data_IF_093334029846
#
_entry.id   IF_093334029846
#
_cell.length_a   1.000
_cell.length_b   1.000
_cell.length_c   1.000
_cell.angle_alpha   90.00
_cell.angle_beta   90.00
_cell.angle_gamma   90.00
#
_symmetry.space_group_name_H-M   'P 1'
#
loop_
_entity.id
_entity.type
_entity.pdbx_description
1 polymer ?
#
# COMPACT_ATOMS: atom_id res chain seq x y z
N UNK A 1 -7.99 5.89 51.75
CA UNK A 1 -7.53 6.05 50.65
C UNK A 1 -8.21 5.48 49.19
N UNK A 2 -9.51 6.06 48.87
CA UNK A 2 -9.60 5.20 47.82
C UNK A 2 -9.05 5.56 46.50
N UNK A 3 -8.99 4.17 45.89
CA UNK A 3 -8.24 4.09 44.70
C UNK A 3 -9.09 4.60 43.85
N UNK A 4 -8.01 5.21 43.10
CA UNK A 4 -8.92 6.09 41.69
C UNK A 4 -8.59 5.18 40.84
N UNK A 5 -10.11 4.40 40.40
CA UNK A 5 -10.74 3.86 39.06
C UNK A 5 -10.27 4.41 38.11
N UNK A 6 -9.15 3.82 37.49
CA UNK A 6 -8.71 4.55 35.84
C UNK A 6 -10.30 4.25 34.82
N UNK A 7 -11.45 4.87 34.82
CA UNK A 7 -12.35 5.01 34.36
C UNK A 7 -11.92 5.23 32.68
N UNK A 8 -10.60 5.36 32.14
CA UNK A 8 -10.23 5.51 30.72
C UNK A 8 -9.73 4.47 29.91
N UNK A 9 -9.79 3.25 30.21
CA UNK A 9 -9.53 1.89 29.54
C UNK A 9 -10.53 1.56 28.93
N UNK A 10 -11.68 1.85 28.15
CA UNK A 10 -12.59 1.41 27.60
C UNK A 10 -11.73 -0.57 26.83
N UNK A 11 -12.25 -1.32 27.67
CA UNK A 11 -11.82 -3.11 27.38
C UNK A 11 -12.57 -3.08 26.34
N UNK A 12 -12.41 -2.97 24.62
CA UNK A 12 -12.88 -3.35 23.38
C UNK A 12 -12.64 -5.19 23.38
N UNK A 13 -11.74 -5.53 24.23
CA UNK A 13 -11.46 -6.91 23.63
C UNK A 13 -10.89 -7.47 22.52
N UNK A 14 -10.58 -6.18 21.85
CA UNK A 14 -10.00 -6.46 20.30
C UNK A 14 -8.88 -6.04 20.51
N UNK A 15 -7.95 -5.89 21.53
CA UNK A 15 -6.15 -5.39 21.09
C UNK A 15 -4.92 -6.63 20.71
N UNK A 16 -5.79 -7.78 20.67
CA UNK A 16 -4.61 -8.48 20.11
C UNK A 16 -5.24 -9.24 18.94
N UNK A 17 -5.94 -8.47 18.29
CA UNK A 17 -6.69 -8.47 16.90
C UNK A 17 -5.66 -8.09 15.69
N UNK A 18 -5.63 -8.74 14.27
CA UNK A 18 -5.07 -8.08 13.31
C UNK A 18 -5.16 -6.92 12.73
N UNK A 19 -6.55 -6.02 12.94
CA UNK A 19 -6.57 -5.46 12.75
C UNK A 19 -6.32 -4.12 13.60
N UNK A 20 -6.14 -4.47 15.18
CA UNK A 20 -5.71 -3.26 16.47
C UNK A 20 -3.94 -3.37 15.83
N UNK A 21 -3.23 -4.51 15.36
CA UNK A 21 -1.59 -4.32 14.94
C UNK A 21 -1.32 -3.33 13.84
N UNK A 22 -2.62 -3.40 12.33
CA UNK A 22 -2.81 -2.78 11.53
C UNK A 22 -2.97 -1.45 11.84
N UNK A 23 -3.88 -1.00 12.83
CA UNK A 23 -4.54 0.67 13.06
C UNK A 23 -3.45 1.21 14.18
N UNK A 24 -2.68 0.64 15.00
CA UNK A 24 -1.49 0.86 15.73
C UNK A 24 0.15 1.44 14.89
N UNK A 25 0.43 0.15 13.74
CA UNK A 25 1.66 0.32 12.60
C UNK A 25 0.99 1.78 11.94
N UNK A 26 -0.19 2.00 11.31
CA UNK A 26 -0.76 3.31 11.06
C UNK A 26 -0.58 4.48 11.92
N UNK A 27 -0.89 4.58 13.01
CA UNK A 27 -0.67 5.37 13.77
C UNK A 27 1.19 5.64 13.97
N UNK A 28 1.83 4.87 14.54
CA UNK A 28 3.70 4.32 14.44
C UNK A 28 4.07 5.30 13.15
N UNK A 29 3.87 5.26 12.43
CA UNK A 29 4.13 5.60 10.84
C UNK A 29 3.60 7.17 11.06
N UNK A 30 2.59 7.60 11.41
CA UNK A 30 1.98 9.09 11.11
C UNK A 30 2.60 9.93 12.77
N UNK A 31 2.88 9.58 13.22
CA UNK A 31 3.10 10.35 14.97
C UNK A 31 4.35 9.57 15.76
N UNK A 32 5.17 8.82 15.57
CA UNK A 32 6.60 8.22 16.10
C UNK A 32 7.38 8.81 15.10
N UNK A 33 8.20 9.56 15.44
CA UNK A 33 9.61 10.07 14.60
C UNK A 33 10.23 9.17 15.08
N UNK A 34 10.29 7.79 15.82
CA UNK A 34 11.83 7.29 15.95
C UNK A 34 11.30 5.87 15.55
N UNK A 35 9.94 5.79 14.57
CA UNK A 35 10.18 4.59 13.33
C UNK A 35 10.66 4.96 12.41
N UNK A 36 11.30 3.59 11.58
CA UNK A 36 12.26 4.13 10.14
C UNK A 36 10.92 4.45 9.47
N UNK A 37 9.78 4.52 9.29
CA UNK A 37 8.66 4.84 8.53
C UNK A 37 8.37 6.72 8.46
N UNK A 38 8.75 6.77 9.69
CA UNK A 38 8.16 8.24 9.83
C UNK A 38 8.48 9.07 8.87
N UNK A 39 9.57 8.82 8.41
CA UNK A 39 9.82 10.57 7.06
C UNK A 39 8.87 10.22 5.82
N UNK A 40 8.44 8.70 5.85
CA UNK A 40 7.53 8.53 4.69
C UNK A 40 6.01 8.79 4.79
N UNK A 41 5.56 8.95 5.65
CA UNK A 41 4.26 9.57 6.28
C UNK A 41 4.58 10.33 7.13
N UNK A 42 4.40 10.97 8.31
CA UNK A 42 4.39 11.75 9.46
C UNK A 42 4.97 13.04 8.77
N UNK A 43 6.36 12.30 8.68
CA UNK A 43 7.53 13.26 8.41
C UNK A 43 7.39 14.50 6.83
N UNK A 44 5.87 14.00 6.26
CA UNK A 44 5.11 14.77 4.99
C UNK A 44 4.34 14.90 5.15
N UNK A 45 3.73 14.87 6.58
CA UNK A 45 2.60 16.12 6.73
C UNK A 45 1.74 14.91 7.02
N UNK A 46 1.04 13.46 6.58
CA UNK A 46 0.15 12.51 6.38
C UNK A 46 -0.01 12.15 7.89
N UNK A 47 -1.46 12.20 7.87
CA UNK A 47 -2.31 12.12 9.49
C UNK A 47 -2.71 10.86 9.51
N UNK A 48 -3.68 10.69 10.53
CA UNK A 48 -4.82 9.64 10.82
C UNK A 48 -6.44 11.05 10.86
N UNK A 49 -7.11 10.33 9.95
CA UNK A 49 -8.35 11.23 10.29
C UNK A 49 -8.76 11.35 11.88
N UNK A 50 -9.70 12.58 12.40
CA UNK A 50 -10.05 12.31 13.76
C UNK A 50 -11.08 11.29 14.11
N UNK A 51 -11.54 10.98 13.39
CA UNK A 51 -12.76 9.52 13.41
C UNK A 51 -11.95 8.48 13.89
N UNK A 52 -10.45 7.94 13.11
CA UNK A 52 -9.74 6.83 13.98
C UNK A 52 -8.60 7.13 14.86
N UNK A 53 -8.66 8.05 15.39
CA UNK A 53 -7.71 8.67 16.75
C UNK A 53 -8.36 8.47 17.77
N UNK A 54 -7.45 8.25 18.86
CA UNK A 54 -7.74 7.44 20.08
C UNK A 54 -8.14 6.15 20.44
N UNK A 55 -8.35 5.39 21.45
CA UNK A 55 -9.32 4.20 21.70
C UNK A 55 -10.45 3.85 21.21
N UNK A 56 -11.64 5.01 21.10
CA UNK A 56 -12.81 4.92 20.23
C UNK A 56 -12.10 4.91 19.02
N UNK A 57 -11.56 5.50 18.39
CA UNK A 57 -11.50 5.52 16.77
C UNK A 57 -10.64 4.25 16.58
N UNK A 58 -10.00 3.52 17.48
CA UNK A 58 -10.16 1.73 16.64
C UNK A 58 -10.95 1.27 16.53
N UNK A 59 -12.28 1.61 17.65
CA UNK A 59 -13.28 0.62 17.43
C UNK A 59 -14.24 1.38 16.04
N UNK A 60 -14.03 2.04 15.57
CA UNK A 60 -14.41 3.24 14.42
C UNK A 60 -14.14 2.49 13.55
N UNK A 61 -12.62 2.73 13.09
CA UNK A 61 -12.01 1.60 12.40
C UNK A 61 -11.56 0.55 11.66
N UNK A 62 -12.01 0.04 13.06
CA UNK A 62 -12.50 -1.39 13.56
C UNK A 62 -13.84 -2.16 12.29
N UNK A 63 -14.70 -1.46 12.93
CA UNK A 63 -16.37 -1.72 12.45
C UNK A 63 -16.06 -0.62 10.42
N UNK A 64 -15.17 0.07 10.46
CA UNK A 64 -15.36 0.46 9.19
C UNK A 64 -14.58 -1.03 8.26
N UNK A 65 -13.27 -1.29 8.40
CA UNK A 65 -12.88 -2.69 8.11
C UNK A 65 -13.57 -3.68 7.54
N UNK A 66 -14.25 -4.38 8.57
CA UNK A 66 -15.48 -5.01 8.38
C UNK A 66 -16.63 -5.28 7.51
N UNK A 67 -17.10 -3.73 7.41
CA UNK A 67 -18.13 -3.18 6.72
C UNK A 67 -17.58 -3.14 4.99
N UNK A 68 -15.93 -2.69 4.51
CA UNK A 68 -15.72 -2.23 3.73
C UNK A 68 -14.56 -3.61 3.13
N UNK A 69 -14.98 -4.89 3.29
CA UNK A 69 -14.22 -6.10 2.77
C UNK A 69 -12.73 -6.49 3.46
N UNK A 70 -13.02 -6.48 4.56
CA UNK A 70 -11.73 -7.06 5.02
C UNK A 70 -11.66 -8.02 5.04
N UNK A 71 -10.32 -8.85 4.93
CA UNK A 71 -9.78 -10.28 5.04
C UNK A 71 -8.30 -10.39 5.47
N UNK A 72 -7.87 -11.08 6.10
CA UNK A 72 -7.01 -11.31 7.00
C UNK A 72 -5.52 -11.10 5.86
N UNK A 73 -5.74 -11.97 4.62
CA UNK A 73 -4.24 -12.05 3.68
C UNK A 73 -4.52 -10.39 3.10
N UNK A 74 -5.40 -9.83 3.11
CA UNK A 74 -5.30 -8.18 2.64
C UNK A 74 -4.34 -7.45 3.30
N UNK A 75 -4.43 -6.12 2.79
CA UNK A 75 -3.66 -4.66 3.17
C UNK A 75 -4.33 -3.77 3.33
N UNK A 76 -4.37 -3.01 4.44
CA UNK A 76 -4.86 -1.81 4.39
C UNK A 76 -3.67 -0.31 3.37
N UNK A 77 -4.20 -0.43 2.27
CA UNK A 77 -3.40 0.99 1.29
C UNK A 77 -4.41 2.30 1.17
N UNK A 78 -3.82 3.12 0.66
CA UNK A 78 -4.15 4.72 0.97
C UNK A 78 -4.44 4.59 -1.23
N UNK A 79 -5.85 5.36 -1.13
CA UNK A 79 -5.96 5.37 -2.64
C UNK A 79 -4.98 6.88 -3.37
N UNK A 80 -5.14 7.64 -2.49
CA UNK A 80 -3.78 9.02 -2.64
C UNK A 80 -2.95 8.62 -1.52
N UNK A 81 -1.73 8.07 -2.29
CA UNK A 81 -0.16 8.36 -1.65
C UNK A 81 -0.07 9.25 -0.79
N UNK A 82 -0.74 10.39 -0.86
CA UNK A 82 -0.16 11.74 -0.39
C UNK A 82 -1.11 11.93 0.98
N UNK A 83 -2.53 11.55 0.37
CA UNK A 83 -3.64 11.58 1.35
C UNK A 83 -3.14 10.99 2.57
N UNK A 84 -4.44 11.74 3.52
CA UNK A 84 -4.58 10.95 5.55
C UNK A 84 -4.75 9.78 5.30
N UNK A 85 -4.69 8.92 6.30
CA UNK A 85 -5.77 7.63 6.66
C UNK A 85 -7.35 8.30 7.19
N UNK A 86 -8.20 7.65 6.41
CA UNK A 86 -9.62 8.51 6.48
C UNK A 86 -10.07 6.90 5.32
N UNK A 87 -11.45 7.21 5.67
CA UNK A 87 -12.34 6.64 5.47
C UNK A 87 -12.75 5.77 3.97
N UNK A 88 -12.46 7.28 3.29
CA UNK A 88 -12.69 7.81 1.80
C UNK A 88 -11.34 7.60 1.02
N UNK A 89 -10.37 7.38 2.24
CA UNK A 89 -8.59 7.15 1.09
C UNK A 89 -7.99 6.44 1.46
N UNK A 90 -8.92 5.24 1.75
CA UNK A 90 -8.02 3.60 2.30
C UNK A 90 -8.86 2.92 1.78
N UNK A 91 -8.47 1.41 1.26
CA UNK A 91 -9.25 0.32 1.06
C UNK A 91 -8.22 -0.83 1.34
N UNK A 92 -8.75 -1.83 1.41
CA UNK A 92 -8.29 -2.88 1.51
C UNK A 92 -7.62 -3.86 0.26
N UNK A 93 -6.22 -4.19 -0.12
CA UNK A 93 -5.59 -4.88 -1.14
C UNK A 93 -4.98 -5.74 -1.27
N UNK A 94 -4.76 -7.03 -2.18
CA UNK A 94 -3.53 -7.89 -1.91
C UNK A 94 -1.91 -7.14 -1.84
N UNK A 95 -1.33 -7.86 -1.03
CA UNK A 95 -0.25 -7.50 -1.09
C UNK A 95 1.01 -6.85 -2.58
N UNK A 96 0.12 -8.26 -3.52
CA UNK A 96 0.47 -7.63 -4.93
C UNK A 96 -0.04 -6.26 -5.80
N UNK A 97 -1.31 -5.95 -5.23
CA UNK A 97 -1.92 -4.73 -6.12
C UNK A 97 -1.04 -3.30 -4.79
N UNK A 98 -0.97 -3.51 -3.82
CA UNK A 98 -0.76 -2.57 -2.46
C UNK A 98 1.21 -2.36 -3.47
N UNK A 99 2.09 -3.49 -3.84
CA UNK A 99 3.16 -3.27 -4.65
C UNK A 99 3.18 -2.56 -5.50
N UNK A 100 2.42 -2.76 -6.60
CA UNK A 100 2.14 -2.04 -7.80
C UNK A 100 2.13 -0.46 -7.64
N UNK A 101 1.47 0.17 -6.32
CA UNK A 101 0.99 0.98 -6.19
C UNK A 101 2.11 1.91 -5.13
N UNK A 102 3.18 1.46 -4.99
CA UNK A 102 4.05 1.69 -4.18
C UNK A 102 4.54 3.69 -5.10
N UNK A 103 4.65 4.16 -4.40
CA UNK A 103 5.22 6.09 -5.07
C UNK A 103 6.69 6.05 -5.53
N UNK A 104 7.25 5.07 -5.42
CA UNK A 104 9.08 4.69 -6.14
C UNK A 104 8.52 3.67 -7.30
N UNK A 105 7.70 3.44 -7.74
CA UNK A 105 7.40 2.33 -8.72
C UNK A 105 7.65 2.90 -9.73
N UNK A 106 8.62 2.60 -10.58
CA UNK A 106 8.81 3.35 -12.12
C UNK A 106 7.46 2.91 -13.06
N UNK A 107 6.99 4.00 -13.66
CA UNK A 107 6.05 3.42 -14.48
C UNK A 107 6.26 4.05 -15.96
N UNK A 108 5.80 3.11 -17.22
CA UNK A 108 6.09 2.86 -18.40
C UNK A 108 4.88 3.12 -19.25
N UNK A 109 4.29 4.05 -19.90
CA UNK A 109 3.25 4.43 -21.10
C UNK A 109 3.84 3.43 -21.92
N UNK A 110 2.84 2.69 -22.69
CA UNK A 110 2.90 1.94 -24.03
C UNK A 110 1.18 1.83 -24.27
N UNK A 111 0.97 1.65 -25.55
CA UNK A 111 -0.52 1.91 -26.10
C UNK A 111 -1.41 2.40 -25.57
N UNK A 112 -1.05 3.55 -25.02
CA UNK A 112 -2.09 4.46 -24.40
C UNK A 112 -2.27 4.00 -22.55
N UNK A 113 -2.22 3.14 -22.61
CA UNK A 113 -1.91 2.27 -21.21
C UNK A 113 -0.55 2.64 -19.64
N UNK A 114 -0.68 3.03 -19.00
CA UNK A 114 0.12 3.09 -17.44
C UNK A 114 0.47 2.16 -16.78
N UNK A 115 1.56 1.53 -16.75
CA UNK A 115 1.72 0.20 -15.45
C UNK A 115 3.56 -0.16 -15.18
N UNK A 116 3.34 -0.54 -13.63
CA UNK A 116 5.08 -0.10 -13.57
C UNK A 116 5.34 -1.76 -14.58
N UNK A 117 6.62 -1.85 -14.40
CA UNK A 117 7.33 -2.88 -15.25
C UNK A 117 7.34 -4.08 -15.00
N UNK A 118 7.33 -4.46 -13.34
CA UNK A 118 6.46 -5.61 -13.50
C UNK A 118 4.90 -6.48 -13.93
N UNK A 119 4.38 -5.19 -13.37
CA UNK A 119 2.64 -5.66 -14.32
C UNK A 119 3.25 -5.44 -16.71
N UNK A 120 3.84 -4.67 -16.43
CA UNK A 120 4.52 -5.01 -17.98
C UNK A 120 5.13 -6.03 -18.41
N UNK A 121 6.00 -6.50 -17.90
CA UNK A 121 6.73 -8.03 -18.23
C UNK A 121 5.73 -9.20 -17.76
N UNK A 122 5.32 -9.41 -16.28
CA UNK A 122 4.22 -10.17 -16.03
C UNK A 122 2.86 -10.57 -17.99
N UNK A 123 2.58 -9.10 -18.70
CA UNK A 123 1.88 -9.25 -19.12
C UNK A 123 2.65 -9.51 -20.69
N UNK A 124 3.79 -9.21 -21.21
CA UNK A 124 4.69 -9.70 -22.27
C UNK A 124 5.03 -11.11 -22.02
N UNK A 125 5.34 -11.68 -20.45
CA UNK A 125 6.00 -12.76 -20.25
C UNK A 125 7.51 -12.66 -19.86
N UNK A 126 7.86 -12.03 -19.69
CA UNK A 126 9.57 -11.41 -19.71
C UNK A 126 10.00 -11.28 -18.43
N UNK A 127 11.55 -11.90 -17.90
CA UNK A 127 11.81 -11.39 -17.07
C UNK A 127 12.13 -9.98 -16.18
N UNK A 128 11.94 -8.97 -15.58
CA UNK A 128 12.27 -7.83 -15.19
C UNK A 128 13.57 -7.31 -15.51
N UNK A 129 14.57 -8.55 -15.39
CA UNK A 129 15.79 -8.40 -15.34
C UNK A 129 16.15 -7.89 -17.17
N UNK A 130 15.37 -8.58 -17.46
CA UNK A 130 16.00 -8.77 -18.80
C UNK A 130 15.25 -7.51 -19.45
N UNK A 131 13.77 -6.80 -18.96
CA UNK A 131 13.41 -5.59 -19.36
C UNK A 131 14.33 -4.46 -19.08
N UNK A 132 14.65 -4.81 -17.46
CA UNK A 132 15.73 -3.74 -17.50
C UNK A 132 17.06 -3.61 -18.30
N UNK A 133 17.11 -4.68 -18.70
CA UNK A 133 18.60 -4.86 -19.78
C UNK A 133 18.89 -4.61 -20.53
N UNK A 134 17.26 -4.53 -21.40
CA UNK A 134 17.03 -4.22 -22.85
C UNK A 134 16.93 -2.22 -23.00
N UNK A 135 16.50 -1.97 -21.68
CA UNK A 135 16.76 -0.22 -21.48
C UNK A 135 17.13 -0.40 -21.33
N UNK A 136 18.60 -0.51 -20.50
CA UNK A 136 19.72 0.02 -20.60
C UNK A 136 20.73 0.12 -21.44
N UNK A 137 20.39 -1.05 -22.72
CA UNK A 137 21.06 -1.27 -23.57
C UNK A 137 20.63 -0.21 -24.65
N UNK A 138 19.60 0.67 -24.45
CA UNK A 138 19.11 1.86 -25.54
C UNK A 138 18.04 1.50 -26.12
N UNK A 139 17.24 -0.03 -25.95
CA UNK A 139 16.30 -0.30 -26.51
C UNK A 139 14.74 0.26 -26.01
N UNK A 140 14.13 0.61 -27.04
CA UNK A 140 12.71 1.59 -27.13
C UNK A 140 11.85 0.36 -26.19
N UNK A 141 11.08 1.69 -25.51
CA UNK A 141 9.81 0.72 -24.84
C UNK A 141 9.58 -0.81 -25.59
N UNK A 142 8.94 -0.49 -26.83
CA UNK A 142 8.42 -1.43 -27.45
C UNK A 142 9.23 -2.37 -27.46
N UNK A 143 10.70 -2.47 -28.22
CA UNK A 143 11.42 -3.48 -28.49
C UNK A 143 11.97 -4.09 -27.40
N UNK A 144 11.66 -3.76 -25.76
CA UNK A 144 11.81 -4.24 -24.65
C UNK A 144 10.90 -5.08 -24.19
N UNK A 145 9.91 -5.03 -24.69
CA UNK A 145 8.55 -5.58 -24.05
C UNK A 145 8.87 -6.97 -25.33
N UNK A 146 8.26 -6.47 -26.81
CA UNK A 146 7.78 -7.25 -28.01
C UNK A 146 9.18 -8.10 -28.35
N UNK A 147 10.12 -8.15 -28.40
CA UNK A 147 11.15 -9.06 -28.65
C UNK A 147 10.90 -9.83 -28.12
N UNK A 148 11.29 -11.29 -28.55
CA UNK A 148 11.52 -12.75 -27.35
C UNK A 148 13.33 -12.37 -27.53
N UNK A 149 13.65 -13.58 -26.82
CA UNK A 149 14.71 -14.00 -26.47
C UNK A 149 15.26 -14.65 -27.82
N UNK A 150 15.07 -14.94 -28.41
CA UNK A 150 15.00 -15.48 -29.87
C UNK A 150 15.42 -14.97 -31.31
N UNK A 151 14.57 -13.35 -30.99
CA UNK A 151 14.55 -12.29 -32.34
C UNK A 151 13.01 -12.31 -32.55
N UNK A 152 12.34 -12.96 -32.11
CA UNK A 152 11.27 -12.97 -32.79
C UNK A 152 10.17 -11.76 -32.06
N UNK A 153 9.53 -11.94 -32.80
CA UNK A 153 8.41 -11.02 -31.65
C UNK A 153 7.20 -11.71 -31.18
N UNK A 154 6.95 -11.41 -29.67
CA UNK A 154 5.88 -12.05 -29.42
C UNK A 154 5.01 -11.16 -29.46
N UNK A 155 3.65 -11.83 -29.74
CA UNK A 155 2.39 -12.13 -30.17
C UNK A 155 1.65 -11.60 -28.66
N UNK A 156 1.18 -10.93 -28.39
CA UNK A 156 0.23 -10.77 -27.02
C UNK A 156 -0.98 -11.07 -27.29
N UNK A 157 -1.63 -12.00 -26.47
CA UNK A 157 -2.59 -12.68 -26.55
C UNK A 157 -3.74 -12.03 -25.83
#
# INVERSE_FOLDING_TARGET
MTKIENKNAVKHGLSKTRLHRIWHSMYCRCYYPTTNQYKNYGGRGIKVCEQWKHIEGFVRFYNWAINNGYEDHLSLDRIDNNGDYCPENCRWVTKKEQSNHRTNNVLYTFNGETKTSKQWCEIYGISQTTFRDRLNRGWSLEQALTISTKGTHRKVK
#
